data_IF_782604300715
#
_entry.id   IF_782604300715
#
_cell.length_a   1.000
_cell.length_b   1.000
_cell.length_c   1.000
_cell.angle_alpha   90.00
_cell.angle_beta   90.00
_cell.angle_gamma   90.00
#
_symmetry.space_group_name_H-M   'P 1'
#
loop_
_entity.id
_entity.type
_entity.pdbx_description
1 polymer ?
#
# COMPACT_ATOMS: atom_id res chain seq x y z
N UNK A 1 2.70 -4.42 27.59
CA UNK A 1 2.26 -5.57 29.19
C UNK A 1 2.92 -6.88 27.93
N UNK A 2 3.52 -7.63 29.71
CA UNK A 2 4.07 -8.91 28.13
C UNK A 2 2.86 -9.60 28.50
N UNK A 3 2.28 -10.11 27.25
CA UNK A 3 0.93 -10.89 27.01
C UNK A 3 1.89 -12.46 27.09
N UNK A 4 2.28 -13.03 28.13
CA UNK A 4 2.60 -14.52 28.28
C UNK A 4 1.64 -15.62 27.59
N UNK A 5 1.69 -16.32 26.77
CA UNK A 5 0.98 -17.39 26.22
C UNK A 5 0.48 -18.11 26.91
N UNK A 6 -0.79 -18.33 27.36
CA UNK A 6 -1.59 -19.62 27.87
C UNK A 6 -0.93 -20.96 27.89
N UNK A 7 -1.04 -20.77 26.36
CA UNK A 7 -1.10 -22.07 25.73
C UNK A 7 0.21 -22.22 24.71
N UNK A 8 1.42 -23.37 25.52
CA UNK A 8 2.43 -23.21 24.45
C UNK A 8 2.25 -24.51 23.53
N UNK A 9 2.40 -23.99 22.00
CA UNK A 9 2.41 -24.80 21.02
C UNK A 9 3.03 -26.03 20.93
N UNK A 10 2.55 -27.07 21.28
CA UNK A 10 2.55 -28.51 21.97
C UNK A 10 3.21 -28.99 20.88
N UNK A 11 3.08 -28.87 19.40
CA UNK A 11 3.20 -30.07 18.35
C UNK A 11 3.61 -29.52 17.03
N UNK A 12 4.61 -29.98 16.43
CA UNK A 12 5.00 -29.25 15.24
C UNK A 12 3.51 -28.73 14.00
N UNK A 13 3.47 -28.10 13.39
CA UNK A 13 2.95 -27.68 12.53
C UNK A 13 3.45 -27.17 11.15
N UNK A 14 3.13 -26.87 10.20
CA UNK A 14 3.45 -26.97 8.43
C UNK A 14 2.78 -25.38 8.47
N UNK A 15 3.91 -24.22 7.61
CA UNK A 15 3.12 -22.84 7.84
C UNK A 15 2.77 -23.38 6.02
N UNK A 16 1.94 -23.08 5.02
CA UNK A 16 2.48 -22.68 3.71
C UNK A 16 1.88 -21.31 3.36
N UNK A 17 2.36 -20.59 3.05
CA UNK A 17 2.07 -19.07 2.31
C UNK A 17 2.18 -18.79 1.17
N UNK A 18 1.03 -17.99 0.54
CA UNK A 18 0.82 -17.88 -1.05
C UNK A 18 0.58 -16.48 -0.61
N UNK A 19 1.40 -15.71 -1.80
CA UNK A 19 1.37 -13.99 -1.66
C UNK A 19 0.96 -13.62 -3.59
N UNK A 20 -0.07 -12.88 -3.66
CA UNK A 20 -0.36 -12.24 -4.87
C UNK A 20 0.41 -10.89 -4.99
N UNK A 21 1.41 -10.61 -3.99
CA UNK A 21 1.85 -9.26 -4.10
C UNK A 21 3.29 -9.80 -5.32
N UNK A 22 3.56 -8.64 -5.94
CA UNK A 22 5.04 -9.05 -6.56
C UNK A 22 6.15 -8.96 -5.47
N UNK A 23 7.04 -9.22 -5.72
CA UNK A 23 8.03 -9.30 -4.70
C UNK A 23 8.97 -8.04 -5.23
N UNK A 24 9.49 -7.66 -4.45
CA UNK A 24 10.35 -6.21 -4.29
C UNK A 24 9.62 -5.25 -4.64
N UNK A 25 8.47 -4.97 -4.90
CA UNK A 25 7.93 -3.74 -5.67
C UNK A 25 7.74 -2.58 -5.09
N UNK A 26 7.82 -2.82 -3.92
CA UNK A 26 7.59 -1.89 -2.55
C UNK A 26 6.15 -1.61 -2.31
N UNK A 27 5.46 -3.13 -2.69
CA UNK A 27 4.02 -3.01 -2.27
C UNK A 27 4.03 -3.63 -0.94
N UNK A 28 4.81 -3.45 0.22
CA UNK A 28 4.76 -4.25 1.70
C UNK A 28 4.54 -5.25 1.82
N UNK A 29 4.93 -6.43 0.72
CA UNK A 29 4.70 -7.76 0.57
C UNK A 29 5.55 -8.44 2.00
N UNK A 30 6.94 -8.10 2.66
CA UNK A 30 7.73 -8.53 3.92
C UNK A 30 6.67 -8.12 5.07
N UNK A 31 5.84 -6.60 5.07
CA UNK A 31 4.97 -6.72 5.85
C UNK A 31 3.68 -7.40 5.98
N UNK A 32 2.83 -7.41 4.87
CA UNK A 32 1.76 -8.48 4.60
C UNK A 32 2.27 -10.09 5.27
N UNK A 33 3.84 -10.40 4.66
CA UNK A 33 4.15 -11.63 5.01
C UNK A 33 3.96 -11.57 6.92
N UNK A 34 4.65 -10.73 7.33
CA UNK A 34 5.17 -10.57 8.55
C UNK A 34 3.38 -10.59 9.56
N UNK A 35 2.60 -9.94 8.95
CA UNK A 35 1.15 -9.77 10.03
C UNK A 35 0.63 -10.98 9.50
N UNK A 36 0.57 -11.67 8.43
CA UNK A 36 -0.14 -13.00 8.22
C UNK A 36 0.42 -14.07 9.46
N UNK A 37 1.97 -14.25 9.08
CA UNK A 37 2.86 -15.06 10.29
C UNK A 37 2.02 -14.90 11.66
N UNK A 38 2.42 -13.93 11.61
CA UNK A 38 2.15 -12.52 13.24
C UNK A 38 0.35 -13.57 13.66
N UNK A 39 -0.41 -13.04 12.83
CA UNK A 39 -1.93 -13.17 13.10
C UNK A 39 -2.04 -14.56 13.74
N UNK A 40 -1.68 -15.72 12.23
CA UNK A 40 -1.87 -17.38 12.25
C UNK A 40 -1.25 -18.04 13.96
N UNK A 41 0.30 -17.17 14.43
CA UNK A 41 1.01 -17.77 15.45
C UNK A 41 -0.26 -17.05 16.59
N UNK A 42 -0.41 -15.89 16.59
CA UNK A 42 -1.12 -15.30 17.57
C UNK A 42 -3.03 -16.49 18.09
N UNK A 43 -3.33 -16.44 16.95
CA UNK A 43 -4.54 -17.91 17.22
C UNK A 43 -4.25 -19.42 17.44
N UNK A 44 -2.81 -19.44 16.91
CA UNK A 44 -2.83 -20.73 17.63
C UNK A 44 -2.37 -20.61 18.77
N UNK A 45 -2.00 -19.65 19.48
CA UNK A 45 -1.46 -19.51 20.83
C UNK A 45 -2.40 -19.14 21.67
N UNK A 46 -3.45 -19.64 20.90
CA UNK A 46 -5.30 -18.85 21.72
C UNK A 46 -4.75 -17.83 22.39
N UNK A 47 -3.79 -16.79 22.06
CA UNK A 47 -3.86 -15.14 22.02
C UNK A 47 -4.50 -14.25 21.56
N UNK A 48 -5.35 -14.36 20.82
CA UNK A 48 -6.86 -13.80 19.84
C UNK A 48 -7.26 -14.80 19.21
N UNK A 49 -8.50 -14.89 19.30
CA UNK A 49 -9.76 -15.95 18.80
C UNK A 49 -9.90 -16.02 17.58
N UNK A 50 -10.10 -17.05 16.89
CA UNK A 50 -10.39 -17.74 15.48
C UNK A 50 -11.41 -16.11 15.32
N UNK A 51 -12.74 -15.98 15.66
CA UNK A 51 -13.68 -14.64 15.16
C UNK A 51 -13.50 -13.36 15.49
N UNK A 52 -12.09 -13.04 16.09
CA UNK A 52 -11.22 -11.47 16.43
C UNK A 52 -12.15 -10.84 15.54
N UNK A 53 -12.36 -10.69 14.14
CA UNK A 53 -13.03 -9.85 13.11
C UNK A 53 -13.98 -9.40 13.57
N UNK A 54 -14.88 -10.07 14.60
CA UNK A 54 -16.52 -10.38 14.64
C UNK A 54 -16.64 -9.88 16.36
N UNK A 55 -15.72 -10.06 16.72
CA UNK A 55 -15.48 -9.22 18.67
C UNK A 55 -15.29 -7.35 18.85
N UNK A 56 -15.88 -7.81 19.44
CA UNK A 56 -15.77 -6.19 20.08
C UNK A 56 -14.38 -5.45 20.45
N UNK A 57 -13.52 -6.21 20.72
CA UNK A 57 -12.02 -5.92 21.12
C UNK A 57 -11.13 -6.25 19.67
N UNK A 58 -11.85 -6.21 18.45
CA UNK A 58 -11.01 -6.43 17.15
C UNK A 58 -9.90 -5.13 17.74
N UNK A 59 -9.76 -4.28 17.56
CA UNK A 59 -9.07 -2.93 17.56
C UNK A 59 -7.70 -3.62 18.49
N UNK A 60 -7.76 -3.80 19.38
CA UNK A 60 -6.50 -4.62 20.55
C UNK A 60 -6.18 -5.43 19.69
N UNK A 61 -7.09 -6.54 19.47
CA UNK A 61 -6.37 -7.53 18.38
C UNK A 61 -5.24 -7.06 17.32
N UNK A 62 -5.95 -5.99 16.68
CA UNK A 62 -4.86 -5.89 15.73
C UNK A 62 -3.92 -4.57 15.72
N UNK A 63 -4.11 -4.68 17.07
CA UNK A 63 -2.65 -3.60 17.72
C UNK A 63 -1.78 -4.84 17.97
N UNK A 64 -2.41 -5.58 19.02
CA UNK A 64 -1.53 -7.04 18.82
C UNK A 64 -0.64 -7.36 17.74
N UNK A 65 -1.46 -7.91 16.61
CA UNK A 65 -0.88 -8.37 15.23
C UNK A 65 0.19 -7.41 14.43
N UNK A 66 -0.54 -6.07 14.71
CA UNK A 66 1.10 -4.93 14.19
C UNK A 66 2.20 -4.71 14.90
N UNK A 67 2.21 -5.14 16.70
CA UNK A 67 3.06 -5.10 17.09
C UNK A 67 4.35 -5.85 17.18
N UNK A 68 3.94 -7.44 16.80
CA UNK A 68 4.38 -8.27 16.20
C UNK A 68 4.88 -8.21 14.74
N UNK A 69 3.78 -8.06 13.96
CA UNK A 69 4.32 -7.96 12.82
C UNK A 69 5.65 -7.07 12.51
N UNK A 70 5.38 -5.75 13.39
CA UNK A 70 6.59 -4.37 13.51
C UNK A 70 8.00 -5.25 13.93
N UNK A 71 7.86 -6.09 15.24
CA UNK A 71 9.38 -6.61 15.32
C UNK A 71 9.70 -7.51 14.43
N UNK A 72 8.35 -8.02 13.64
CA UNK A 72 9.18 -9.28 12.33
C UNK A 72 9.86 -8.31 11.42
N UNK A 73 9.04 -7.18 10.80
CA UNK A 73 9.76 -6.35 10.06
C UNK A 73 11.50 -5.42 10.83
N UNK A 74 11.54 -5.15 12.34
CA UNK A 74 12.84 -4.56 12.65
C UNK A 74 13.81 -5.75 12.53
N UNK A 75 13.61 -7.33 12.48
CA UNK A 75 14.22 -8.33 12.23
C UNK A 75 15.20 -8.49 10.45
N UNK A 76 13.91 -8.27 10.16
CA UNK A 76 14.42 -8.08 8.49
C UNK A 76 14.50 -6.79 7.84
N UNK A 77 14.41 -5.91 8.40
CA UNK A 77 14.99 -4.25 7.33
C UNK A 77 15.70 -3.40 8.69
N UNK A 78 15.86 -4.03 9.78
CA UNK A 78 16.13 -3.34 10.64
C UNK A 78 15.22 -2.22 11.79
N UNK A 79 15.29 -0.54 10.40
CA UNK A 79 14.77 0.22 11.29
C UNK A 79 13.40 0.92 10.53
N UNK A 80 12.64 -0.14 10.29
CA UNK A 80 11.34 0.40 9.41
C UNK A 80 10.67 1.23 9.82
N UNK A 81 9.73 1.83 9.35
CA UNK A 81 8.85 3.08 9.48
C UNK A 81 7.50 2.36 10.31
N UNK A 82 7.43 1.20 10.28
CA UNK A 82 5.93 0.81 10.93
C UNK A 82 4.46 0.85 10.08
N UNK A 83 4.51 1.83 8.64
CA UNK A 83 3.94 2.32 8.02
C UNK A 83 3.24 0.93 7.27
N UNK A 84 3.95 0.01 7.00
CA UNK A 84 3.48 -1.12 5.55
C UNK A 84 2.89 -2.25 6.35
N UNK A 85 3.47 -2.07 8.20
CA UNK A 85 2.39 -3.30 8.90
C UNK A 85 1.48 -2.69 9.38
N UNK A 86 1.59 -1.81 9.43
CA UNK A 86 0.07 -1.08 9.94
C UNK A 86 -0.46 -0.87 8.97
N UNK A 87 -0.71 -0.51 7.71
CA UNK A 87 -1.58 -0.55 6.35
C UNK A 87 -1.84 -2.11 6.29
N UNK A 88 -0.98 -2.99 6.26
CA UNK A 88 -1.13 -4.42 6.17
C UNK A 88 -2.10 -4.90 7.23
N UNK A 89 -1.92 -4.24 8.52
CA UNK A 89 -2.88 -5.03 9.87
C UNK A 89 -4.33 -4.25 9.32
N UNK A 90 -4.45 -2.72 9.27
CA UNK A 90 -5.58 -2.56 9.76
C UNK A 90 -6.43 -2.45 8.57
N UNK A 91 -5.80 -2.07 7.59
CA UNK A 91 -6.32 -2.03 6.09
C UNK A 91 -6.52 -0.82 5.71
N UNK A 92 -7.72 -0.09 4.58
CA UNK A 92 -7.98 0.91 4.13
C UNK A 92 -6.74 1.73 3.96
N UNK A 93 -6.98 2.80 4.09
CA UNK A 93 -5.86 4.07 4.06
C UNK A 93 -5.34 4.36 5.37
N UNK A 94 -4.51 4.72 5.95
CA UNK A 94 -3.99 5.75 6.46
C UNK A 94 -3.37 6.63 6.41
N UNK A 95 -3.67 7.64 7.20
CA UNK A 95 -2.60 9.05 7.43
C UNK A 95 -1.56 8.78 8.35
N UNK A 96 -0.31 9.53 8.04
CA UNK A 96 0.91 9.24 8.64
C UNK A 96 1.72 10.40 9.38
N UNK A 97 1.96 11.03 10.09
CA UNK A 97 2.81 11.83 10.64
C UNK A 97 3.96 11.83 11.91
N UNK A 98 4.90 12.04 11.29
CA UNK A 98 5.51 11.67 12.63
C UNK A 98 5.80 12.38 13.81
N UNK A 99 5.29 11.38 14.42
CA UNK A 99 5.52 12.21 16.28
C UNK A 99 3.69 12.06 16.78
N UNK A 100 2.94 12.49 15.36
CA UNK A 100 1.34 12.02 15.95
C UNK A 100 1.09 10.44 15.67
N UNK A 101 1.63 9.75 14.92
CA UNK A 101 1.40 8.63 14.72
C UNK A 101 0.57 8.25 13.34
N UNK A 102 -0.41 7.17 13.27
CA UNK A 102 -1.36 6.98 12.00
C UNK A 102 -2.73 7.11 13.18
N UNK A 103 -3.31 7.38 11.42
CA UNK A 103 -4.95 7.97 11.89
C UNK A 103 -5.40 7.48 10.61
N UNK A 104 -6.53 6.94 10.96
CA UNK A 104 -7.47 6.34 9.35
C UNK A 104 -8.00 7.47 9.10
N UNK A 105 -8.18 6.73 7.84
CA UNK A 105 -8.67 7.72 6.86
C UNK A 105 -10.32 7.23 6.31
N UNK A 106 -11.01 7.86 6.92
CA UNK A 106 -12.47 8.10 6.98
C UNK A 106 -13.02 8.20 5.76
N UNK A 107 -13.89 7.31 5.20
CA UNK A 107 -14.46 7.72 3.65
C UNK A 107 -13.87 7.02 2.34
N UNK A 108 -12.89 6.22 2.93
CA UNK A 108 -11.83 5.79 1.88
C UNK A 108 -12.13 4.55 1.65
N UNK A 109 -12.54 4.30 0.46
CA UNK A 109 -13.47 2.63 0.03
C UNK A 109 -12.31 2.26 -0.73
N UNK A 110 -12.50 1.44 -1.99
CA UNK A 110 -11.62 0.74 -2.84
C UNK A 110 -11.00 1.98 -3.98
N UNK A 111 -9.69 1.82 -4.49
CA UNK A 111 -9.19 2.47 -5.53
C UNK A 111 -8.86 1.61 -6.48
N UNK A 112 -9.06 1.67 -7.42
CA UNK A 112 -8.05 0.92 -8.92
C UNK A 112 -6.95 1.61 -8.94
N UNK A 113 -6.18 1.11 -9.34
CA UNK A 113 -4.75 1.52 -9.30
C UNK A 113 -3.89 0.57 -10.61
N UNK A 114 -3.23 1.05 -11.16
CA UNK A 114 -1.93 0.00 -12.35
C UNK A 114 -0.30 0.88 -11.57
N UNK A 115 -0.07 -0.42 -11.18
CA UNK A 115 1.28 -0.26 -10.67
C UNK A 115 2.20 -0.54 -11.85
N UNK A 116 3.00 0.26 -11.96
CA UNK A 116 3.87 0.14 -13.17
C UNK A 116 5.80 0.29 -12.39
N UNK A 117 6.17 -1.19 -12.92
CA UNK A 117 7.82 -1.39 -12.28
C UNK A 117 8.77 -1.29 -13.33
N UNK A 118 9.11 0.25 -13.14
CA UNK A 118 10.68 0.08 -14.57
C UNK A 118 11.29 -0.44 -14.38
N UNK A 119 11.75 -1.28 -13.40
CA UNK A 119 12.87 -2.18 -13.17
C UNK A 119 14.25 -1.41 -13.17
N UNK A 120 13.73 -0.07 -13.16
CA UNK A 120 15.37 0.77 -13.12
C UNK A 120 15.87 0.62 -11.93
N UNK A 121 16.50 0.34 -11.30
CA UNK A 121 17.37 0.29 -10.22
C UNK A 121 17.81 1.20 -9.65
N UNK A 122 17.52 1.31 -8.08
CA UNK A 122 17.95 2.59 -7.81
C UNK A 122 17.91 2.66 -5.93
N UNK A 123 19.23 3.55 -5.46
CA UNK A 123 19.25 4.16 -3.97
C UNK A 123 18.38 5.15 -3.12
N UNK A 124 17.56 4.39 -2.88
CA UNK A 124 16.55 5.03 -1.81
C UNK A 124 17.65 6.13 -0.62
N UNK A 125 18.58 6.12 -0.08
CA UNK A 125 19.28 6.70 0.71
C UNK A 125 20.30 7.61 -0.20
N UNK A 126 20.10 7.47 -1.65
CA UNK A 126 20.89 8.04 -2.55
C UNK A 126 20.15 9.52 -3.07
N UNK A 127 18.86 9.09 -3.13
CA UNK A 127 17.82 10.14 -3.29
C UNK A 127 17.33 10.95 -1.86
N UNK A 128 17.33 10.38 -0.86
CA UNK A 128 16.90 10.79 0.25
C UNK A 128 17.86 12.39 0.59
N UNK A 129 19.20 11.74 0.46
CA UNK A 129 20.66 12.40 0.75
C UNK A 129 20.54 13.68 -0.50
N UNK A 130 20.30 13.62 -1.67
CA UNK A 130 20.23 14.09 -2.82
C UNK A 130 18.64 15.94 -2.30
N UNK A 131 17.75 14.74 -1.92
CA UNK A 131 17.05 15.89 -1.38
C UNK A 131 17.26 16.67 -0.40
N UNK A 132 17.56 16.27 0.89
CA UNK A 132 18.57 16.99 1.82
C UNK A 132 19.29 17.85 1.40
N UNK A 133 20.00 17.64 0.49
CA UNK A 133 21.48 18.29 0.37
C UNK A 133 20.64 19.86 -0.62
N UNK A 134 19.73 19.05 -1.49
CA UNK A 134 19.19 21.02 -1.92
C UNK A 134 18.41 21.59 -0.95
N UNK A 135 17.81 20.80 -0.12
CA UNK A 135 16.73 21.71 1.12
C UNK A 135 18.24 22.03 2.09
N UNK A 136 19.22 21.94 1.96
CA UNK A 136 20.52 22.81 2.83
C UNK A 136 20.94 24.11 1.67
N UNK A 137 20.83 23.90 0.68
CA UNK A 137 21.37 24.71 -0.24
C UNK A 137 20.11 25.65 -0.47
N UNK A 138 19.06 25.36 -0.72
CA UNK A 138 18.15 26.50 -1.13
C UNK A 138 16.84 26.24 -0.41
N UNK A 139 16.72 26.40 1.11
CA UNK A 139 15.59 26.21 1.79
C UNK A 139 14.63 27.27 1.48
N UNK A 140 14.53 28.08 0.81
CA UNK A 140 13.29 29.25 0.82
C UNK A 140 12.87 28.60 -0.45
N UNK A 141 13.50 27.80 -1.37
CA UNK A 141 12.70 26.93 -2.69
C UNK A 141 11.94 25.89 -2.02
N UNK A 142 12.87 25.12 -1.81
CA UNK A 142 12.48 23.68 -1.30
C UNK A 142 11.80 23.15 0.16
N UNK A 143 11.24 24.69 1.19
CA UNK A 143 10.76 24.74 2.20
C UNK A 143 8.97 24.85 1.39
N UNK A 144 8.82 25.85 0.54
CA UNK A 144 7.46 25.98 0.08
C UNK A 144 7.24 24.43 -0.85
N UNK A 145 7.50 23.87 -1.24
CA UNK A 145 7.66 22.77 -1.96
C UNK A 145 7.23 21.46 -1.38
N UNK A 146 8.17 21.03 -0.06
CA UNK A 146 7.31 20.19 0.90
C UNK A 146 6.46 20.81 1.70
N UNK A 147 6.18 22.05 2.40
CA UNK A 147 5.04 22.56 2.35
C UNK A 147 3.44 21.89 1.63
N UNK A 148 3.69 22.40 0.06
CA UNK A 148 2.76 22.41 -1.15
C UNK A 148 2.83 20.95 -0.87
N UNK A 149 3.40 19.82 -0.84
CA UNK A 149 3.06 18.70 -0.97
C UNK A 149 2.68 18.23 0.75
N UNK A 150 2.73 18.54 1.14
CA UNK A 150 1.98 18.85 2.94
C UNK A 150 0.81 18.70 2.91
N UNK A 151 0.05 20.11 2.07
CA UNK A 151 -0.73 20.34 1.49
C UNK A 151 -1.78 19.67 0.85
N UNK A 152 -1.06 19.12 -0.21
CA UNK A 152 -2.09 17.93 -1.03
C UNK A 152 -2.08 16.65 -0.44
N UNK A 153 -1.44 16.72 0.65
CA UNK A 153 -1.89 15.25 1.46
C UNK A 153 -3.35 15.72 2.27
N UNK A 154 -3.10 16.77 3.39
CA UNK A 154 -4.25 17.59 3.98
C UNK A 154 -5.53 17.69 2.86
N UNK A 155 -5.43 18.08 1.61
CA UNK A 155 -6.43 18.11 0.95
C UNK A 155 -7.06 16.63 0.58
N UNK A 156 -6.30 15.84 0.16
CA UNK A 156 -6.68 14.53 0.02
C UNK A 156 -7.39 14.08 1.03
N UNK A 157 -6.76 14.23 2.50
CA UNK A 157 -7.37 13.84 3.93
C UNK A 157 -8.66 14.22 3.70
N UNK A 158 -9.59 15.89 3.56
CA UNK A 158 -10.31 16.24 3.49
C UNK A 158 -11.62 15.97 2.83
N UNK A 159 -11.24 15.59 1.42
CA UNK A 159 -11.75 15.22 0.37
C UNK A 159 -12.70 13.62 0.56
N UNK A 160 -12.02 12.53 1.36
CA UNK A 160 -12.33 11.77 2.01
C UNK A 160 -13.25 11.95 2.70
N UNK A 161 -12.84 13.05 3.52
CA UNK A 161 -14.15 13.35 5.00
C UNK A 161 -15.32 13.65 4.47
N UNK A 162 -15.21 14.45 3.22
CA UNK A 162 -16.32 15.21 2.51
C UNK A 162 -16.78 13.86 1.66
N UNK A 163 -16.64 13.13 1.48
CA UNK A 163 -17.11 12.06 0.66
C UNK A 163 -17.92 10.92 1.69
N UNK A 164 -17.41 11.00 3.21
CA UNK A 164 -18.13 10.52 4.24
C UNK A 164 -19.24 11.09 4.84
N UNK A 165 -19.18 12.52 4.51
CA UNK A 165 -20.28 13.21 5.01
C UNK A 165 -21.16 13.64 3.73
N UNK A 166 -21.11 13.02 2.85
CA UNK A 166 -21.91 13.33 1.55
C UNK A 166 -22.31 14.80 1.02
N UNK A 167 -20.82 15.70 1.48
CA UNK A 167 -20.88 16.68 0.89
C UNK A 167 -19.96 16.68 -0.67
N UNK A 168 -19.14 15.62 -0.94
CA UNK A 168 -18.41 15.61 -2.66
C UNK A 168 -19.03 13.95 -2.75
N UNK A 169 -19.53 14.21 -4.11
CA UNK A 169 -19.83 13.22 -5.29
C UNK A 169 -18.87 12.17 -4.96
N UNK A 170 -19.00 11.26 -5.61
CA UNK A 170 -17.94 10.18 -5.76
C UNK A 170 -16.85 10.89 -7.38
N UNK A 171 -17.71 11.07 -7.82
CA UNK A 171 -17.02 11.86 -9.16
C UNK A 171 -16.51 13.02 -8.99
N UNK A 172 -16.46 13.85 -7.86
CA UNK A 172 -15.97 15.25 -7.61
C UNK A 172 -14.32 14.90 -6.55
N UNK A 173 -14.44 13.62 -6.08
CA UNK A 173 -13.70 12.92 -5.88
C UNK A 173 -12.98 12.73 -6.27
N UNK A 174 -12.85 12.10 -7.61
CA UNK A 174 -12.50 11.18 -8.35
C UNK A 174 -11.36 12.42 -9.21
N UNK A 175 -11.95 13.41 -9.88
CA UNK A 175 -11.35 14.28 -10.32
C UNK A 175 -10.03 15.44 -9.78
N UNK A 176 -10.92 15.58 -8.68
CA UNK A 176 -9.50 16.36 -7.66
C UNK A 176 -8.74 15.37 -7.30
N UNK A 177 -8.48 14.04 -6.99
CA UNK A 177 -7.70 13.03 -7.00
C UNK A 177 -6.87 13.15 -7.86
N UNK A 178 -6.97 13.22 -9.19
CA UNK A 178 -6.65 13.11 -10.36
C UNK A 178 -5.62 14.57 -10.11
N UNK A 179 -6.38 15.44 -10.16
CA UNK A 179 -5.11 16.95 -10.19
C UNK A 179 -4.28 16.77 -8.94
N UNK A 180 -4.33 16.01 -7.56
CA UNK A 180 -3.68 16.46 -6.56
C UNK A 180 -2.27 15.04 -7.27
N UNK A 181 -2.80 13.89 -8.02
CA UNK A 181 -1.81 13.03 -8.53
C UNK A 181 -0.65 13.76 -9.38
N UNK A 182 -1.42 14.66 -10.21
CA UNK A 182 -0.30 15.63 -10.76
C UNK A 182 0.27 16.30 -10.53
N UNK A 183 -0.03 17.19 -9.60
CA UNK A 183 0.23 18.15 -9.17
C UNK A 183 1.76 17.88 -8.13
N UNK A 184 1.10 16.23 -7.19
CA UNK A 184 1.95 15.74 -6.31
C UNK A 184 3.08 15.45 -7.33
N UNK A 185 3.20 14.56 -8.39
CA UNK A 185 4.17 14.11 -9.11
C UNK A 185 5.07 15.45 -9.78
N UNK A 186 4.45 16.71 -10.31
CA UNK A 186 5.25 17.66 -10.86
C UNK A 186 6.31 18.27 -9.58
N UNK A 187 5.50 18.25 -8.55
CA UNK A 187 6.31 18.64 -6.85
C UNK A 187 7.75 17.75 -6.75
N UNK A 188 7.72 16.45 -7.05
CA UNK A 188 8.12 15.82 -6.55
C UNK A 188 9.66 15.12 -7.41
N UNK A 189 9.42 15.45 -8.70
CA UNK A 189 9.77 16.08 -10.27
C UNK A 189 10.79 17.32 -9.56
N UNK A 190 9.97 18.48 -9.16
CA UNK A 190 11.09 19.98 -8.92
C UNK A 190 11.86 19.28 -7.49
N UNK A 191 11.68 18.43 -7.41
CA UNK A 191 12.74 17.98 -5.93
C UNK A 191 13.91 17.13 -6.66
N UNK A 192 13.92 16.67 -8.17
CA UNK A 192 14.72 15.86 -8.76
C UNK A 192 14.45 14.54 -8.47
N UNK A 193 13.85 14.22 -7.68
CA UNK A 193 13.69 12.34 -7.88
C UNK A 193 13.21 12.06 -8.54
N UNK A 194 12.45 12.61 -9.76
CA UNK A 194 11.91 11.91 -10.80
C UNK A 194 13.24 10.88 -11.25
N UNK A 195 12.45 10.51 -12.62
CA UNK A 195 13.52 9.51 -13.87
C UNK A 195 12.85 9.47 -14.96
N UNK A 196 13.78 9.38 -16.02
CA UNK A 196 13.04 9.02 -17.56
C UNK A 196 12.36 8.08 -17.61
N UNK A 197 12.23 6.99 -17.04
CA UNK A 197 11.41 5.78 -17.44
C UNK A 197 10.28 6.25 -16.97
N UNK A 198 10.35 7.22 -15.25
CA UNK A 198 9.25 7.46 -14.31
C UNK A 198 8.05 8.29 -15.96
N UNK A 199 8.95 9.39 -16.17
CA UNK A 199 8.45 10.55 -17.42
C UNK A 199 8.03 9.68 -18.67
N UNK A 200 8.38 8.42 -18.67
CA UNK A 200 7.92 7.75 -19.77
C UNK A 200 6.89 7.11 -20.11
N UNK A 201 6.51 6.61 -18.50
CA UNK A 201 5.55 5.90 -18.00
C UNK A 201 4.30 6.51 -17.96
N UNK A 202 4.54 8.00 -17.03
CA UNK A 202 3.65 9.39 -17.13
C UNK A 202 2.93 9.90 -18.80
N UNK A 203 4.00 9.70 -19.60
CA UNK A 203 3.48 9.99 -21.20
C UNK A 203 2.91 9.41 -21.71
N UNK A 204 2.89 7.74 -21.95
CA UNK A 204 1.97 6.57 -22.14
C UNK A 204 0.87 6.59 -21.33
N UNK A 205 0.59 6.62 -20.71
CA UNK A 205 -0.75 6.28 -19.46
C UNK A 205 -1.61 7.92 -19.64
N UNK A 206 -0.82 8.90 -19.97
CA UNK A 206 -1.74 10.30 -20.04
C UNK A 206 -2.25 10.43 -21.75
N UNK A 207 -1.68 9.78 -22.59
CA UNK A 207 -2.27 9.32 -23.97
C UNK A 207 -3.96 9.06 -23.88
N UNK A 208 -3.89 8.30 -22.53
CA UNK A 208 -5.22 7.48 -22.71
C UNK A 208 -5.84 8.37 -21.29
N UNK A 209 -5.75 9.76 -21.02
CA UNK A 209 -6.15 10.71 -20.01
C UNK A 209 -5.99 10.21 -18.36
N UNK A 210 -5.12 8.87 -18.36
CA UNK A 210 -4.64 8.48 -17.09
C UNK A 210 -3.87 8.83 -16.42
N UNK A 211 -3.70 9.39 -14.82
CA UNK A 211 -2.78 10.25 -14.04
C UNK A 211 -2.37 9.43 -13.59
N UNK A 212 -0.69 9.60 -13.69
CA UNK A 212 0.51 8.57 -13.27
C UNK A 212 1.38 9.54 -12.30
N UNK A 213 1.40 8.99 -11.11
CA UNK A 213 3.11 9.85 -9.97
C UNK A 213 3.38 8.48 -9.81
N UNK A 214 4.72 9.33 -9.67
CA UNK A 214 5.92 8.37 -8.84
C UNK A 214 5.49 7.74 -7.45
N UNK A 215 5.85 6.75 -7.22
CA UNK A 215 5.50 6.09 -5.91
C UNK A 215 6.62 5.60 -4.74
N UNK A 216 7.28 5.56 -3.66
CA UNK A 216 8.38 5.63 -2.76
C UNK A 216 9.35 6.44 -3.19
N UNK A 217 10.61 6.37 -3.05
CA UNK A 217 11.47 7.33 -2.68
C UNK A 217 11.44 7.86 -4.72
N UNK A 218 11.17 7.76 -5.78
CA UNK A 218 11.51 8.11 -7.09
C UNK A 218 12.84 7.35 -7.79
N UNK A 219 13.53 8.11 -8.39
CA UNK A 219 14.81 7.87 -9.25
C UNK A 219 14.70 6.10 -10.21
N UNK A 220 13.60 6.04 -10.79
CA UNK A 220 13.29 4.34 -11.10
C UNK A 220 12.29 4.02 -10.42
N UNK A 221 12.30 2.84 -9.83
CA UNK A 221 11.50 1.93 -9.39
C UNK A 221 9.95 2.01 -9.92
N UNK A 222 8.88 2.37 -9.24
CA UNK A 222 7.92 1.93 -9.64
C UNK A 222 6.77 3.27 -9.32
N UNK A 223 5.56 3.17 -10.29
CA UNK A 223 4.92 4.76 -10.34
C UNK A 223 3.44 4.18 -10.52
N UNK A 224 2.88 4.62 -9.98
CA UNK A 224 1.26 4.36 -9.63
C UNK A 224 0.26 5.42 -10.53
N UNK A 225 -0.43 4.85 -11.18
CA UNK A 225 -1.66 5.69 -12.33
C UNK A 225 -2.86 4.63 -11.88
N UNK A 226 -3.49 6.31 -11.02
CA UNK A 226 -5.42 6.49 -11.19
C UNK A 226 -5.88 5.94 -11.99
N UNK A 227 -6.88 4.79 -11.92
CA UNK A 227 -7.64 4.60 -12.70
C UNK A 227 -9.29 4.78 -12.22
N UNK A 228 -10.14 5.88 -13.11
CA UNK A 228 -11.42 6.17 -12.46
C UNK A 228 -12.56 5.10 -12.52
N UNK A 229 -13.29 5.14 -11.98
CA UNK A 229 -14.04 4.09 -12.23
C UNK A 229 -15.02 3.70 -13.55
N UNK A 230 -15.07 4.94 -14.83
CA UNK A 230 -15.34 4.39 -16.00
C UNK A 230 -14.37 4.13 -17.11
N UNK A 231 -13.46 3.70 -16.83
CA UNK A 231 -12.54 3.36 -17.55
C UNK A 231 -12.72 1.65 -17.77
N UNK A 232 -12.94 1.57 -19.11
CA UNK A 232 -12.75 0.19 -19.68
C UNK A 232 -11.55 -0.74 -19.38
N UNK A 233 -11.73 -2.21 -19.38
CA UNK A 233 -10.98 -2.84 -19.40
C UNK A 233 -9.74 -2.98 -20.45
N UNK A 234 -10.74 -2.71 -22.15
CA UNK A 234 -9.83 -2.89 -23.02
C UNK A 234 -8.43 -1.58 -23.11
N UNK A 235 -8.81 -0.21 -22.90
CA UNK A 235 -8.56 0.85 -22.47
C UNK A 235 -7.47 0.37 -21.54
N UNK A 236 -7.42 -0.33 -20.09
CA UNK A 236 -5.96 -0.81 -19.60
C UNK A 236 -5.33 -1.85 -20.30
N UNK A 237 -6.37 -2.87 -20.74
CA UNK A 237 -4.86 -3.87 -21.72
C UNK A 237 -4.19 -2.78 -22.45
N UNK A 238 -4.77 -2.39 -23.35
CA UNK A 238 -3.89 -1.27 -23.72
C UNK A 238 -2.57 -0.28 -23.11
N UNK A 239 -3.07 0.02 -21.98
CA UNK A 239 -2.26 1.08 -21.61
C UNK A 239 -0.88 -0.53 -21.13
N UNK A 240 -1.29 -1.49 -20.31
CA UNK A 240 -0.56 -2.54 -19.94
C UNK A 240 0.14 -2.90 -21.40
N UNK A 241 -0.47 -3.44 -22.11
CA UNK A 241 0.56 -3.52 -23.34
C UNK A 241 1.47 -2.85 -23.66
N UNK A 242 1.31 -1.42 -23.83
CA UNK A 242 2.16 -0.22 -24.47
C UNK A 242 3.45 -0.05 -23.30
N UNK A 243 3.33 0.14 -22.20
CA UNK A 243 4.40 -0.48 -21.11
C UNK A 243 5.01 -1.71 -21.05
N UNK A 244 4.01 -2.69 -21.52
CA UNK A 244 5.35 -3.61 -21.28
C UNK A 244 6.13 -4.10 -22.68
N UNK A 245 5.66 -3.20 -23.63
CA UNK A 245 6.56 -3.20 -24.27
C UNK A 245 7.92 -2.22 -24.40
N UNK A 246 7.63 -1.10 -23.38
CA UNK A 246 8.66 -0.30 -23.06
C UNK A 246 9.46 -1.31 -22.28
N UNK A 247 8.99 -2.39 -21.81
CA UNK A 247 10.35 -3.14 -21.10
C UNK A 247 9.58 -3.62 -19.57
N UNK A 248 8.62 -2.87 -18.80
CA UNK A 248 8.01 -2.44 -17.75
C UNK A 248 7.56 -3.94 -17.47
N UNK A 249 7.32 -4.17 -15.79
CA UNK A 249 6.15 -4.65 -15.44
C UNK A 249 4.90 -4.16 -14.70
N UNK A 250 3.75 -4.53 -15.15
CA UNK A 250 2.55 -3.69 -15.17
C UNK A 250 1.41 -4.67 -14.42
N UNK A 251 0.65 -4.16 -13.45
CA UNK A 251 0.03 -5.11 -12.23
C UNK A 251 -1.21 -4.28 -12.10
N UNK A 252 -2.27 -4.74 -12.02
CA UNK A 252 -3.58 -3.76 -11.91
C UNK A 252 -3.72 -4.42 -10.34
N UNK A 253 -4.60 -2.82 -9.53
CA UNK A 253 -4.69 -3.70 -7.92
C UNK A 253 -5.93 -2.62 -7.99
N UNK A 254 -6.34 -3.30 -6.80
CA UNK A 254 -6.71 -2.12 -5.64
C UNK A 254 -6.20 -2.06 -4.86
N UNK A 255 -6.39 -1.00 -3.53
CA UNK A 255 -6.11 -0.28 -2.48
C UNK A 255 -7.10 -0.26 -1.15
N UNK A 256 -6.70 -0.08 -0.56
CA UNK A 256 -8.07 -0.26 0.75
C UNK A 256 -8.31 -1.31 0.70
N UNK A 257 -7.84 -2.70 0.78
CA UNK A 257 -8.38 -3.68 1.41
C UNK A 257 -8.56 -3.97 3.03
N UNK A 258 -9.22 -5.18 3.40
CA UNK A 258 -9.72 -4.86 5.30
C UNK A 258 -8.71 -4.94 5.88
N UNK A 259 -7.65 -5.56 5.57
CA UNK A 259 -6.57 -5.65 6.50
C UNK A 259 -6.29 -7.16 7.08
N UNK A 260 -5.41 -7.29 8.38
CA UNK A 260 -5.69 -8.76 8.77
C UNK A 260 -7.07 -9.63 8.91
N UNK A 261 -6.94 -10.48 8.10
CA UNK A 261 -8.16 -11.21 8.15
C UNK A 261 -8.09 -12.50 8.45
N UNK A 262 -8.79 -13.39 8.88
CA UNK A 262 -9.06 -15.04 9.19
C UNK A 262 -9.74 -15.84 9.03
N UNK A 263 -10.11 -16.50 7.77
CA UNK A 263 -11.10 -17.38 7.72
C UNK A 263 -10.74 -18.70 8.00
N UNK A 264 -11.35 -19.66 8.38
CA UNK A 264 -11.83 -21.38 8.85
C UNK A 264 -12.32 -21.96 7.74
N UNK A 265 -11.53 -22.43 7.31
CA UNK A 265 -11.20 -23.68 6.00
C UNK A 265 -12.27 -24.87 6.57
N UNK A 266 -13.35 -25.27 6.35
CA UNK A 266 -14.04 -26.21 6.84
C UNK A 266 -14.42 -27.11 5.79
N UNK A 267 -13.95 -27.60 4.15
CA UNK A 267 -14.29 -28.14 3.52
C UNK A 267 -13.06 -29.12 2.87
N UNK A 268 -13.06 -29.20 1.39
CA UNK A 268 -11.91 -30.20 1.74
C UNK A 268 -10.46 -29.38 0.71
N UNK A 269 -10.37 -28.41 1.15
CA UNK A 269 -9.77 -27.25 1.09
C UNK A 269 -8.24 -27.74 1.92
N UNK A 270 -7.12 -28.05 0.76
CA UNK A 270 -5.94 -28.53 1.23
C UNK A 270 -4.75 -27.46 0.80
N UNK A 271 -3.26 -28.33 1.02
CA UNK A 271 -2.06 -27.59 0.56
C UNK A 271 -2.38 -27.38 -0.88
N UNK A 272 -2.57 -28.33 -1.55
CA UNK A 272 -2.09 -28.40 -3.13
C UNK A 272 -3.49 -27.31 -3.35
N UNK A 273 -4.67 -26.82 -3.26
CA UNK A 273 -5.69 -26.21 -3.26
C UNK A 273 -5.52 -24.71 -3.43
N UNK A 274 -4.51 -24.32 -2.10
CA UNK A 274 -4.03 -23.12 -1.73
C UNK A 274 -2.98 -22.45 -2.65
N UNK A 275 -2.41 -23.36 -2.80
CA UNK A 275 -1.21 -23.41 -3.87
C UNK A 275 -1.64 -23.14 -5.39
N UNK A 276 -2.77 -23.78 -5.43
CA UNK A 276 -3.32 -23.71 -7.25
C UNK A 276 -4.12 -22.96 -7.24
N UNK A 277 -5.44 -22.50 -6.77
CA UNK A 277 -6.29 -21.62 -6.37
C UNK A 277 -6.16 -20.28 -7.01
N UNK A 278 -7.04 -19.44 -8.02
CA UNK A 278 -6.83 -18.11 -8.52
C UNK A 278 -7.36 -17.73 -7.08
N UNK A 279 -6.90 -16.03 -7.30
CA UNK A 279 -7.34 -14.99 -6.38
C UNK A 279 -8.94 -14.47 -6.63
N UNK A 280 -9.84 -14.76 -7.57
CA UNK A 280 -10.98 -14.75 -7.47
C UNK A 280 -11.78 -15.82 -6.38
N UNK A 281 -11.54 -16.87 -6.52
CA UNK A 281 -12.01 -18.09 -5.92
C UNK A 281 -11.90 -17.82 -4.44
N UNK A 282 -10.50 -17.51 -3.87
CA UNK A 282 -9.84 -16.95 -2.48
C UNK A 282 -10.54 -15.57 -1.89
N UNK A 283 -11.21 -14.89 -2.88
CA UNK A 283 -11.86 -13.85 -2.47
C UNK A 283 -13.51 -14.04 -1.83
N UNK A 284 -14.06 -14.91 -2.21
CA UNK A 284 -15.13 -15.39 -1.88
C UNK A 284 -15.40 -16.20 -1.15
N UNK A 285 -14.46 -16.51 -0.14
CA UNK A 285 -14.13 -16.51 1.29
C UNK A 285 -14.18 -15.27 2.07
N UNK A 286 -13.34 -14.08 1.88
CA UNK A 286 -13.65 -13.07 2.17
C UNK A 286 -14.69 -11.96 2.63
#
# INVERSE_FOLDING_TARGET
MQVKASHRIQRGFTICVRSFLPVGAGLGSSASYSVVIATGLLVLSELIPVDFNSTSEREQHLDLINSYAFKAEQVIHGNPSGVDNAVCTYGGAKTFVRGQGFSTLEGFGSLRLMLTNTKVPRSTSALVAGVGEKLKKYPQIINPILDAMDGISVRCKEIFKGLASHEVTEKGLMHELEDLVVLNHCLLDALGVSHPSLEKVKSITSELNLKTKLTGAGGGGCAVTFIPCDVNQEAMDNAMSRLNAEGYDCYQTSVGGAGANIISLTGNEDEDWILNTCREEIQKYL
#
